data_IF_405187147414
#
_entry.id   IF_405187147414
#
_cell.length_a   1.000
_cell.length_b   1.000
_cell.length_c   1.000
_cell.angle_alpha   90.00
_cell.angle_beta   90.00
_cell.angle_gamma   90.00
#
_symmetry.space_group_name_H-M   'P 1'
#
loop_
_entity.id
_entity.type
_entity.pdbx_description
1 polymer ?
#
# COMPACT_ATOMS: atom_id res chain seq x y z
N UNK A 1 17.39 9.61 -13.80
CA UNK A 1 16.09 9.31 -13.65
C UNK A 1 16.24 7.76 -12.97
N UNK A 2 15.83 7.28 -11.92
CA UNK A 2 16.02 6.27 -11.52
C UNK A 2 14.81 6.13 -11.27
N UNK A 3 14.19 4.88 -11.91
CA UNK A 3 13.23 4.13 -12.38
C UNK A 3 12.59 3.48 -10.54
N UNK A 4 12.13 3.42 -10.26
CA UNK A 4 10.86 3.09 -9.19
C UNK A 4 10.45 1.95 -9.75
N UNK A 5 11.42 0.76 -9.54
CA UNK A 5 10.75 -0.50 -10.07
C UNK A 5 9.71 -0.56 -8.87
N UNK A 6 8.39 -0.77 -9.42
CA UNK A 6 6.95 -1.38 -8.54
C UNK A 6 6.61 -2.71 -8.02
N UNK A 7 6.20 -2.99 -7.24
CA UNK A 7 5.83 -4.60 -7.03
C UNK A 7 4.75 -4.84 -8.08
N UNK A 8 5.92 -6.30 -8.78
CA UNK A 8 4.90 -7.03 -9.41
C UNK A 8 4.20 -7.71 -9.15
N UNK A 9 2.93 -8.10 -10.01
CA UNK A 9 1.74 -9.25 -9.42
C UNK A 9 2.78 -10.36 -8.78
N UNK A 10 4.27 -10.66 -9.15
CA UNK A 10 4.79 -12.17 -9.24
C UNK A 10 5.09 -11.88 -7.33
N UNK A 11 5.49 -10.59 -6.82
CA UNK A 11 5.44 -10.18 -5.47
C UNK A 11 4.47 -10.47 -4.89
N UNK A 12 3.26 -9.88 -5.21
CA UNK A 12 2.18 -10.24 -4.44
C UNK A 12 1.34 -11.63 -4.35
N UNK A 13 2.05 -13.08 -5.50
CA UNK A 13 2.10 -14.17 -5.47
C UNK A 13 2.89 -14.89 -4.44
N UNK A 14 3.52 -14.52 -3.89
CA UNK A 14 4.52 -14.98 -2.88
C UNK A 14 4.42 -14.65 -1.17
N UNK A 15 3.51 -13.77 -1.41
CA UNK A 15 2.46 -13.44 0.39
C UNK A 15 1.86 -15.27 0.92
N UNK A 16 2.35 -14.84 2.10
CA UNK A 16 1.83 -16.08 2.61
C UNK A 16 1.23 -15.83 3.99
N UNK A 17 0.21 -16.74 4.61
CA UNK A 17 -0.40 -16.40 5.33
C UNK A 17 -0.13 -15.92 7.00
N UNK A 18 1.35 -16.15 7.29
CA UNK A 18 2.84 -16.01 8.63
C UNK A 18 2.75 -14.38 7.86
N UNK A 19 2.46 -13.82 6.77
CA UNK A 19 3.24 -12.56 6.06
C UNK A 19 2.17 -10.99 7.23
N UNK A 20 0.90 -11.56 7.09
CA UNK A 20 -0.10 -10.51 7.61
C UNK A 20 0.08 -10.74 9.21
N UNK A 21 0.14 -9.34 9.92
CA UNK A 21 0.48 -9.26 11.38
C UNK A 21 -0.69 -8.74 12.40
N UNK A 22 -1.62 -9.41 12.89
CA UNK A 22 -2.61 -9.25 13.35
C UNK A 22 -2.51 -8.02 14.38
N UNK A 23 -1.51 -8.02 15.27
CA UNK A 23 -1.34 -6.97 16.45
C UNK A 23 -1.43 -5.56 16.32
N UNK A 24 -0.98 -5.35 15.11
CA UNK A 24 -0.75 -3.66 14.80
C UNK A 24 -2.00 -3.21 13.37
N UNK A 25 -2.45 -4.12 12.93
CA UNK A 25 -2.74 -3.48 12.10
C UNK A 25 -1.84 -3.84 10.71
N UNK A 26 -1.11 -4.60 10.70
CA UNK A 26 0.17 -4.29 9.38
C UNK A 26 0.07 -5.41 8.76
N UNK A 27 0.08 -5.65 7.41
CA UNK A 27 0.99 -6.15 6.66
C UNK A 27 2.85 -5.99 6.42
N UNK A 28 3.09 -7.53 6.84
CA UNK A 28 4.72 -7.01 6.09
C UNK A 28 5.02 -7.72 5.16
N UNK A 29 5.55 -6.75 4.58
CA UNK A 29 5.90 -6.95 3.09
C UNK A 29 7.42 -7.32 3.05
N UNK A 30 7.63 -8.77 2.76
CA UNK A 30 8.99 -9.52 2.88
C UNK A 30 10.04 -8.72 2.14
N UNK A 31 9.31 -8.68 0.43
CA UNK A 31 10.35 -8.76 -0.68
C UNK A 31 9.44 -7.25 -1.46
N UNK A 32 9.63 -6.41 -1.17
CA UNK A 32 9.18 -5.13 -1.84
C UNK A 32 9.94 -4.72 -3.02
N UNK A 33 9.86 -4.15 -3.33
CA UNK A 33 10.78 -3.43 -4.91
C UNK A 33 11.88 -2.87 -3.94
N UNK A 34 13.11 -3.84 -4.81
CA UNK A 34 14.87 -3.46 -3.89
C UNK A 34 15.31 -4.31 -2.85
N UNK A 35 14.26 -5.38 -2.70
CA UNK A 35 14.14 -6.69 -1.47
C UNK A 35 14.08 -5.72 -0.51
N UNK A 36 13.48 -4.43 -0.16
CA UNK A 36 13.13 -3.87 1.39
C UNK A 36 12.49 -3.97 1.91
N UNK A 37 12.38 -4.92 2.71
CA UNK A 37 11.64 -5.16 4.12
C UNK A 37 10.55 -3.96 4.32
N UNK A 38 8.89 -3.88 4.41
CA UNK A 38 8.56 -2.80 4.62
C UNK A 38 7.42 -3.18 5.45
N UNK A 39 6.49 -2.37 6.35
CA UNK A 39 4.99 -2.50 7.28
C UNK A 39 4.40 -1.56 6.53
N UNK A 40 3.54 -2.24 5.83
CA UNK A 40 2.37 -1.29 5.58
C UNK A 40 0.74 -1.44 5.73
N UNK A 41 0.22 -0.73 6.68
CA UNK A 41 -0.72 -0.11 7.32
C UNK A 41 -1.69 -1.05 6.77
N UNK A 42 -2.47 -1.67 7.26
CA UNK A 42 -4.01 -2.09 6.86
C UNK A 42 -5.06 -1.35 7.26
N UNK A 43 -5.80 -1.39 5.88
CA UNK A 43 -6.67 -0.50 6.73
C UNK A 43 -8.23 -1.02 7.14
N UNK A 44 -8.57 -0.32 8.27
CA UNK A 44 -9.66 -1.04 8.81
C UNK A 44 -10.65 -1.92 8.36
N UNK A 45 -11.13 -1.44 7.52
CA UNK A 45 -12.49 -2.07 6.34
C UNK A 45 -11.60 -3.39 5.77
N UNK A 46 -10.98 -3.52 5.93
CA UNK A 46 -9.91 -4.50 5.59
C UNK A 46 -9.66 -5.91 6.15
N UNK A 47 -9.19 -5.36 7.96
CA UNK A 47 -9.16 -5.99 9.10
C UNK A 47 -10.05 -7.68 9.13
N UNK A 48 -11.07 -7.40 8.86
CA UNK A 48 -11.98 -8.48 8.88
C UNK A 48 -11.63 -9.70 7.50
N UNK A 49 -11.73 -9.41 6.61
CA UNK A 49 -10.75 -9.94 5.50
C UNK A 49 -9.54 -10.79 5.48
N UNK A 50 -8.92 -9.96 6.44
CA UNK A 50 -7.73 -10.66 6.44
C UNK A 50 -7.31 -12.03 7.86
N UNK A 51 -8.44 -11.22 8.67
CA UNK A 51 -8.56 -12.65 9.75
C UNK A 51 -9.51 -13.82 8.90
N UNK A 52 -10.83 -13.54 8.47
CA UNK A 52 -10.92 -14.89 7.51
C UNK A 52 -9.95 -15.51 6.77
N UNK A 53 -9.33 -14.83 5.31
CA UNK A 53 -8.57 -15.16 5.07
C UNK A 53 -7.47 -16.21 5.71
N UNK A 54 -7.10 -15.90 6.77
CA UNK A 54 -5.98 -16.91 7.92
C UNK A 54 -6.66 -17.75 8.59
N UNK A 55 -7.89 -17.75 9.19
CA UNK A 55 -8.59 -18.68 9.92
C UNK A 55 -8.26 -20.01 9.13
N UNK A 56 -7.87 -20.96 9.48
CA UNK A 56 -7.79 -22.16 9.17
C UNK A 56 -6.68 -22.69 8.06
N UNK A 57 -5.67 -21.42 8.06
CA UNK A 57 -4.54 -21.81 6.88
C UNK A 57 -2.84 -21.80 7.84
N UNK A 58 -2.11 -22.54 7.31
CA UNK A 58 -0.72 -22.72 7.79
C UNK A 58 -0.06 -21.49 7.73
N UNK A 59 1.05 -21.08 8.45
CA UNK A 59 2.03 -20.02 8.21
C UNK A 59 2.78 -19.62 7.04
N UNK A 60 2.97 -20.67 6.05
CA UNK A 60 3.41 -21.01 5.09
C UNK A 60 2.93 -21.35 3.47
N UNK A 61 1.50 -21.46 4.32
CA UNK A 61 0.44 -20.84 3.13
C UNK A 61 0.36 -19.83 2.19
N UNK A 62 0.37 -20.08 0.72
CA UNK A 62 0.23 -18.67 -0.06
C UNK A 62 -1.01 -18.52 0.19
N UNK A 63 -1.52 -17.09 0.62
CA UNK A 63 -2.75 -16.28 0.45
C UNK A 63 -3.06 -16.61 -0.72
N UNK A 64 -2.95 -16.35 -2.21
CA UNK A 64 -3.21 -15.91 -3.07
C UNK A 64 -2.70 -17.60 -3.96
N UNK A 65 -3.67 -18.20 -4.72
CA UNK A 65 -3.26 -19.13 -5.64
C UNK A 65 -2.69 -19.01 -7.13
N UNK A 66 -3.77 -17.85 -7.78
CA UNK A 66 -2.93 -17.30 -8.61
C UNK A 66 -3.50 -15.40 -8.54
N UNK A 67 -2.45 -14.85 -9.27
CA UNK A 67 -2.87 -13.13 -9.16
C UNK A 67 -3.21 -13.12 -10.99
N UNK A 68 -4.45 -12.31 -11.35
CA UNK A 68 -3.99 -12.18 -12.81
C UNK A 68 -3.07 -11.51 -13.21
N UNK A 69 -2.31 -11.70 -14.40
CA UNK A 69 -0.71 -10.84 -15.06
C UNK A 69 -1.79 -9.62 -15.28
N UNK A 70 -2.83 -9.44 -15.88
CA UNK A 70 -3.46 -8.42 -15.96
C UNK A 70 -4.11 -7.68 -15.08
N UNK A 71 -3.93 -7.65 -13.75
CA UNK A 71 -4.62 -7.22 -12.90
C UNK A 71 -3.73 -5.86 -12.58
N UNK A 72 -4.56 -4.54 -12.97
CA UNK A 72 -4.17 -3.32 -12.34
C UNK A 72 -3.89 -2.99 -11.05
N UNK A 73 -2.43 -3.44 -10.67
CA UNK A 73 -2.11 -3.05 -9.65
C UNK A 73 -1.31 -1.51 -9.70
N UNK A 74 -1.30 -0.69 -10.17
CA UNK A 74 -1.21 0.80 -9.63
C UNK A 74 -2.75 1.28 -9.23
N UNK A 75 -3.67 1.02 -10.06
CA UNK A 75 -4.97 1.45 -9.87
C UNK A 75 -5.37 1.22 -8.56
N UNK A 76 -5.00 0.07 -8.05
CA UNK A 76 -4.90 -0.37 -6.14
C UNK A 76 -4.48 -0.05 -5.21
N UNK A 77 -2.79 0.07 -5.64
CA UNK A 77 -1.96 0.98 -4.94
C UNK A 77 -2.33 2.39 -4.50
N UNK A 78 -3.08 3.17 -5.39
CA UNK A 78 -3.71 4.30 -5.86
C UNK A 78 -5.06 4.24 -5.16
N UNK A 79 -5.88 3.30 -4.78
CA UNK A 79 -7.13 3.79 -4.20
C UNK A 79 -6.50 3.44 -2.71
N UNK A 80 -5.58 2.26 -2.43
CA UNK A 80 -4.92 2.17 -1.33
C UNK A 80 -4.65 3.32 -0.46
N UNK A 81 -3.67 4.10 -1.15
CA UNK A 81 -3.07 5.06 -1.05
C UNK A 81 -4.10 6.46 -0.33
N UNK A 82 -4.88 6.79 -1.68
CA UNK A 82 -5.83 7.77 -1.30
C UNK A 82 -7.23 7.54 -0.12
N UNK A 83 -7.30 5.90 0.13
CA UNK A 83 -8.30 5.61 1.53
C UNK A 83 -6.82 6.25 2.72
N UNK A 84 -5.98 5.59 2.94
CA UNK A 84 -4.90 5.84 3.98
C UNK A 84 -5.16 7.38 3.93
N UNK A 85 -4.57 8.44 3.14
CA UNK A 85 -4.65 9.39 3.58
C UNK A 85 -5.91 10.39 3.46
N UNK A 86 -6.90 9.59 3.53
CA UNK A 86 -8.36 10.39 3.77
C UNK A 86 -8.50 10.17 5.51
N UNK A 87 -7.72 8.60 5.83
CA UNK A 87 -7.82 7.91 7.07
C UNK A 87 -6.56 9.09 8.22
N UNK A 88 -5.80 9.22 7.67
CA UNK A 88 -4.40 9.99 8.68
C UNK A 88 -4.79 11.41 8.18
N UNK A 89 -5.29 12.02 7.32
CA UNK A 89 -5.27 13.48 8.04
C UNK A 89 -7.10 13.97 7.86
N UNK A 90 -7.98 13.15 7.89
CA UNK A 90 -9.23 13.64 7.73
C UNK A 90 -9.69 14.75 7.06
N UNK A 91 -9.43 14.86 5.57
CA UNK A 91 -9.52 15.75 4.48
C UNK A 91 -9.91 14.58 2.89
N UNK A 92 -10.33 15.85 2.28
CA UNK A 92 -10.44 14.74 1.39
C UNK A 92 -9.37 15.18 0.63
N UNK A 93 -9.30 14.67 -0.82
CA UNK A 93 -7.97 14.59 -1.60
C UNK A 93 -7.59 16.06 -2.20
N UNK A 94 -6.73 15.94 -2.37
CA UNK A 94 -5.97 17.20 -2.99
C UNK A 94 -6.48 17.33 -4.21
N UNK A 95 -6.37 18.63 -4.69
CA UNK A 95 -7.18 18.68 -6.57
C UNK A 95 -6.08 17.52 -7.40
N UNK A 96 -7.14 17.43 -7.96
CA UNK A 96 -6.42 16.80 -9.24
C UNK A 96 -5.26 17.20 -10.23
N UNK A 97 -5.58 18.32 -10.14
CA UNK A 97 -4.89 19.38 -11.16
C UNK A 97 -4.21 20.06 -10.54
N UNK A 98 -3.43 20.60 -11.46
CA UNK A 98 -2.02 21.59 -11.48
C UNK A 98 -1.39 21.02 -10.39
N UNK A 99 -0.21 21.78 -9.84
CA UNK A 99 0.86 21.95 -8.62
C UNK A 99 0.08 21.91 -7.53
N UNK A 100 0.52 20.40 -7.00
CA UNK A 100 0.05 21.20 -5.30
C UNK A 100 1.03 21.81 -4.65
N UNK A 101 0.47 22.55 -3.86
CA UNK A 101 1.36 23.50 -2.86
C UNK A 101 1.55 22.72 -1.82
N UNK A 102 2.55 22.84 -0.80
CA UNK A 102 1.95 22.49 0.78
C UNK A 102 0.95 22.97 2.05
N UNK A 103 0.25 23.98 1.33
CA UNK A 103 -1.20 24.24 1.89
C UNK A 103 -2.32 23.14 1.82
N UNK A 104 -2.15 22.99 0.40
CA UNK A 104 -3.27 22.03 -0.09
C UNK A 104 -3.21 20.33 0.09
N UNK A 105 -2.38 19.85 1.14
CA UNK A 105 -2.63 18.75 1.64
C UNK A 105 -1.69 18.41 3.09
N UNK A 106 -1.93 17.59 3.92
CA UNK A 106 -1.50 17.37 5.34
C UNK A 106 0.39 17.05 5.01
N UNK A 107 0.79 17.38 5.55
CA UNK A 107 2.15 16.55 5.27
C UNK A 107 2.93 15.63 6.15
N UNK A 108 2.07 15.50 7.27
CA UNK A 108 2.16 14.41 7.73
C UNK A 108 1.83 12.83 7.72
N UNK A 109 0.24 12.89 6.85
CA UNK A 109 -0.30 11.78 6.38
C UNK A 109 0.19 11.82 4.73
N UNK A 110 1.01 12.48 4.03
CA UNK A 110 1.42 12.53 2.41
C UNK A 110 2.64 11.95 3.06
N UNK A 111 3.28 11.86 4.41
CA UNK A 111 4.59 11.11 4.20
C UNK A 111 4.56 10.38 4.96
N UNK A 112 3.58 9.27 6.07
CA UNK A 112 2.96 8.14 6.22
C UNK A 112 2.71 7.21 4.60
N UNK A 113 2.08 8.09 4.13
CA UNK A 113 1.16 7.55 2.86
C UNK A 113 2.47 6.91 1.82
N UNK A 114 3.36 7.69 1.85
CA UNK A 114 5.12 7.41 1.23
C UNK A 114 5.44 6.51 1.74
N UNK A 115 5.68 6.42 3.13
CA UNK A 115 6.49 5.19 3.73
C UNK A 115 5.70 3.84 3.82
N UNK A 116 3.97 3.81 3.76
CA UNK A 116 3.34 2.96 3.46
C UNK A 116 3.58 2.09 2.16
N UNK A 117 3.90 3.33 0.97
CA UNK A 117 3.80 2.58 -0.42
C UNK A 117 5.39 2.34 -0.75
N UNK A 118 6.06 2.82 0.23
CA UNK A 118 7.64 2.92 0.38
C UNK A 118 8.54 3.67 -0.83
N UNK A 119 7.80 4.82 -0.97
CA UNK A 119 8.57 5.51 -2.07
C UNK A 119 9.47 6.60 -1.14
N UNK A 120 10.89 6.92 -1.43
CA UNK A 120 11.34 7.66 -0.86
C UNK A 120 11.23 9.36 -1.39
N UNK A 121 10.06 9.23 -2.14
CA UNK A 121 10.38 10.95 -2.67
C UNK A 121 8.34 11.26 -2.65
N UNK A 122 8.37 11.87 -1.65
CA UNK A 122 6.74 12.37 -1.82
C UNK A 122 6.24 13.12 -3.04
N UNK A 123 6.79 13.49 -3.99
CA UNK A 123 6.38 13.92 -5.11
C UNK A 123 6.03 12.84 -5.77
N UNK A 124 6.40 11.65 -5.83
CA UNK A 124 5.71 10.19 -6.55
C UNK A 124 4.01 9.87 -5.95
N UNK A 125 3.97 10.10 -5.08
CA UNK A 125 2.96 10.13 -3.85
C UNK A 125 1.72 11.28 -4.70
N UNK A 126 2.19 12.43 -4.03
CA UNK A 126 1.58 13.82 -4.93
C UNK A 126 1.04 13.70 -6.16
N UNK A 127 1.77 13.25 -7.24
CA UNK A 127 1.56 13.40 -8.52
C UNK A 127 0.51 11.67 -9.11
N UNK A 128 1.15 10.47 -8.32
CA UNK A 128 0.61 9.18 -8.98
C UNK A 128 -0.52 9.32 -8.15
N UNK A 129 -0.80 9.10 -6.83
CA UNK A 129 -1.42 8.40 -6.28
C UNK A 129 -2.63 9.45 -5.18
N UNK A 130 -2.09 10.84 -5.00
CA UNK A 130 -3.26 11.50 -4.26
C UNK A 130 -3.80 12.26 -5.51
N UNK A 131 -3.88 12.11 -6.80
CA UNK A 131 -5.29 12.84 -7.52
C UNK A 131 -6.27 12.10 -8.20
#
# INVERSE_FOLDING_TARGET
MAQDRELSPAHWQELRAGDLNKAAGMVLVRRGTGGRRRLAPVLPSVEELLQRLRRGRQPEERIFARIPSHLDVHALRREDAQALYRLLSRRELPPATGRLRPSDYDQVAVTQVAVAQGHNRLDVVLRHYLR
#
